data_IF_049797332800
#
_entry.id   IF_049797332800
#
_cell.length_a   1.000
_cell.length_b   1.000
_cell.length_c   1.000
_cell.angle_alpha   90.00
_cell.angle_beta   90.00
_cell.angle_gamma   90.00
#
_symmetry.space_group_name_H-M   'P 1'
#
loop_
_entity.id
_entity.type
_entity.pdbx_description
1 polymer ?
#
# COMPACT_ATOMS: atom_id res chain seq x y z
N UNK A 1 -6.17 38.30 -70.26
CA UNK A 1 -5.91 39.22 -68.98
C UNK A 1 -6.48 38.64 -67.75
N UNK A 2 -5.74 38.30 -66.87
CA UNK A 2 -5.74 37.51 -65.73
C UNK A 2 -7.15 38.49 -64.55
N UNK A 3 -8.00 37.83 -64.33
CA UNK A 3 -9.19 38.80 -64.04
C UNK A 3 -8.99 38.95 -62.47
N UNK A 4 -9.25 40.37 -61.80
CA UNK A 4 -8.68 41.19 -60.67
C UNK A 4 -9.26 39.74 -59.39
N UNK A 5 -10.32 39.37 -59.28
CA UNK A 5 -10.75 38.44 -58.40
C UNK A 5 -10.16 37.13 -58.27
N UNK A 6 -9.65 36.67 -59.51
CA UNK A 6 -8.57 35.57 -59.37
C UNK A 6 -6.97 35.95 -59.15
N UNK A 7 -6.79 37.21 -58.81
CA UNK A 7 -5.33 37.72 -58.31
C UNK A 7 -5.52 37.69 -57.19
N UNK A 8 -6.85 38.04 -56.42
CA UNK A 8 -6.52 38.10 -54.98
C UNK A 8 -6.90 36.89 -54.21
N UNK A 9 -7.72 35.84 -54.97
CA UNK A 9 -7.71 34.36 -54.61
C UNK A 9 -6.31 33.82 -54.16
N UNK A 10 -5.92 33.93 -55.15
CA UNK A 10 -4.41 33.09 -55.15
C UNK A 10 -3.54 33.84 -54.38
N UNK A 11 -3.64 35.36 -54.36
CA UNK A 11 -3.04 35.56 -53.31
C UNK A 11 -3.31 35.36 -51.67
N UNK A 12 -4.32 34.95 -51.43
CA UNK A 12 -5.06 34.57 -50.24
C UNK A 12 -4.46 32.76 -50.15
N UNK A 13 -4.42 31.87 -51.28
CA UNK A 13 -4.27 30.94 -50.72
C UNK A 13 -2.60 30.82 -50.56
N UNK A 14 -1.52 31.30 -51.13
CA UNK A 14 -0.18 31.39 -51.09
C UNK A 14 -0.15 32.19 -49.63
N UNK A 15 -0.86 33.08 -49.02
CA UNK A 15 -0.69 33.46 -47.95
C UNK A 15 -1.13 32.52 -46.39
N UNK A 16 -2.33 31.93 -47.15
CA UNK A 16 -2.82 30.60 -46.07
C UNK A 16 -1.69 29.38 -46.08
N UNK A 17 -1.37 29.22 -47.10
CA UNK A 17 0.05 28.29 -47.03
C UNK A 17 1.37 28.43 -46.03
N UNK A 18 1.58 29.68 -46.08
CA UNK A 18 2.57 30.27 -45.46
C UNK A 18 2.29 30.45 -43.89
N UNK A 19 0.86 30.55 -43.79
CA UNK A 19 0.87 30.52 -42.28
C UNK A 19 0.98 29.05 -41.82
N UNK A 20 0.56 28.35 -42.63
CA UNK A 20 0.23 26.67 -42.25
C UNK A 20 1.28 26.34 -42.44
N UNK A 21 2.27 26.44 -42.69
CA UNK A 21 3.39 26.14 -43.19
C UNK A 21 4.59 26.45 -41.71
N UNK A 22 4.18 27.58 -41.00
CA UNK A 22 5.02 28.49 -40.57
C UNK A 22 4.35 28.02 -39.18
N UNK A 23 2.87 27.95 -38.79
CA UNK A 23 2.39 27.10 -37.44
C UNK A 23 3.08 25.48 -37.56
N UNK A 24 3.06 24.93 -38.72
CA UNK A 24 3.45 23.67 -38.27
C UNK A 24 4.89 23.41 -38.22
N UNK A 25 5.87 24.45 -38.76
CA UNK A 25 7.19 24.18 -37.73
C UNK A 25 7.40 24.70 -36.47
N UNK A 26 6.33 25.63 -35.58
CA UNK A 26 6.51 25.82 -35.00
C UNK A 26 5.71 24.86 -33.79
N UNK A 27 5.03 23.75 -34.27
CA UNK A 27 4.56 22.79 -33.79
C UNK A 27 5.56 21.24 -33.46
N UNK A 28 6.40 21.61 -34.58
CA UNK A 28 7.54 20.20 -34.79
C UNK A 28 8.80 20.78 -34.05
N UNK A 29 8.41 21.82 -33.23
CA UNK A 29 9.78 22.03 -32.15
C UNK A 29 9.54 20.87 -31.24
N UNK A 30 10.10 19.35 -31.01
CA UNK A 30 9.97 18.84 -29.71
C UNK A 30 10.78 19.77 -28.72
N UNK A 31 9.83 20.43 -27.71
CA UNK A 31 9.95 20.54 -26.58
C UNK A 31 10.05 19.50 -25.84
N UNK A 32 11.39 19.35 -25.23
CA UNK A 32 11.94 18.49 -24.26
C UNK A 32 11.36 18.57 -22.81
N UNK A 33 10.06 18.07 -22.83
CA UNK A 33 10.25 18.52 -21.24
C UNK A 33 10.52 17.15 -20.90
N UNK A 34 11.49 17.41 -19.93
CA UNK A 34 11.99 17.01 -19.04
C UNK A 34 10.99 16.60 -17.68
N UNK A 35 10.14 15.66 -18.09
CA UNK A 35 9.07 15.29 -17.03
C UNK A 35 10.10 14.44 -15.83
N UNK A 36 10.32 14.98 -14.72
CA UNK A 36 11.11 14.33 -13.85
C UNK A 36 10.46 13.01 -13.39
N UNK A 37 10.24 11.80 -13.98
CA UNK A 37 9.83 10.57 -13.66
C UNK A 37 10.40 10.30 -11.90
N UNK A 38 9.08 9.77 -11.08
CA UNK A 38 9.16 9.61 -10.02
C UNK A 38 8.94 8.51 -9.32
N UNK A 39 8.05 7.53 -10.05
CA UNK A 39 7.01 6.93 -9.91
C UNK A 39 7.58 5.95 -9.21
N UNK A 40 8.79 5.39 -8.99
CA UNK A 40 9.01 4.22 -7.91
C UNK A 40 9.42 5.00 -6.34
N UNK A 41 9.93 6.26 -6.49
CA UNK A 41 10.30 6.80 -5.33
C UNK A 41 8.80 7.13 -4.84
N UNK A 42 7.21 8.02 -5.23
CA UNK A 42 6.29 8.19 -5.14
C UNK A 42 5.58 6.76 -4.45
N UNK A 43 5.52 5.64 -5.52
CA UNK A 43 5.28 4.25 -5.22
C UNK A 43 5.71 3.65 -3.69
N UNK A 44 6.97 3.89 -3.73
CA UNK A 44 7.56 3.14 -2.48
C UNK A 44 6.92 4.05 -1.26
N UNK A 45 7.08 5.62 -1.03
CA UNK A 45 7.30 6.39 -0.18
C UNK A 45 5.45 6.20 0.28
N UNK A 46 4.56 5.74 -0.75
CA UNK A 46 2.69 5.96 -0.61
C UNK A 46 2.71 4.36 0.29
N UNK A 47 3.56 3.78 0.24
CA UNK A 47 3.34 2.07 0.79
C UNK A 47 4.27 2.25 2.00
N UNK A 48 5.23 3.36 2.15
CA UNK A 48 5.65 3.36 3.71
C UNK A 48 4.50 4.05 4.47
N UNK A 49 3.90 5.35 3.84
CA UNK A 49 3.26 5.88 5.20
C UNK A 49 1.69 5.23 5.23
N UNK A 50 1.57 4.52 4.05
CA UNK A 50 0.35 3.03 4.32
C UNK A 50 0.99 2.87 5.19
N UNK A 51 1.94 1.94 5.53
CA UNK A 51 2.67 0.56 6.82
C UNK A 51 2.42 1.61 8.00
N UNK A 52 3.01 3.15 8.05
CA UNK A 52 3.05 3.71 8.92
C UNK A 52 1.71 4.18 9.64
N UNK A 53 0.62 4.54 8.62
CA UNK A 53 -0.62 5.06 9.74
C UNK A 53 -0.94 3.26 10.15
N UNK A 54 -0.92 2.12 9.65
CA UNK A 54 -1.39 0.62 9.94
C UNK A 54 -0.51 0.39 11.44
N UNK A 55 0.51 0.69 11.37
CA UNK A 55 1.35 0.85 13.08
C UNK A 55 0.86 1.59 13.59
N UNK A 56 0.37 2.53 13.53
CA UNK A 56 0.23 3.39 14.78
C UNK A 56 -1.68 3.98 15.12
N UNK A 57 -2.40 3.08 14.16
CA UNK A 57 -3.72 2.95 13.97
C UNK A 57 -4.94 3.74 14.49
N UNK A 58 -4.55 4.39 15.28
CA UNK A 58 -5.09 5.13 16.48
C UNK A 58 -4.98 6.23 16.74
N UNK A 59 -3.98 7.35 15.88
CA UNK A 59 -3.49 8.57 17.23
C UNK A 59 -3.15 9.22 15.44
N UNK A 60 -3.38 9.56 14.96
CA UNK A 60 -3.26 10.24 13.31
C UNK A 60 -4.22 10.35 12.33
N UNK A 61 -4.96 11.33 11.85
CA UNK A 61 -5.64 10.88 10.58
C UNK A 61 -4.69 10.72 9.25
N UNK A 62 -4.92 9.66 8.27
CA UNK A 62 -4.51 9.32 6.99
C UNK A 62 -4.12 11.31 6.36
N UNK A 63 -5.52 11.49 6.48
CA UNK A 63 -5.53 13.16 6.08
C UNK A 63 -3.99 13.91 6.18
N UNK A 64 -4.16 14.13 7.40
CA UNK A 64 -2.72 14.64 8.03
C UNK A 64 -1.37 14.28 7.80
N UNK A 65 -1.32 12.98 7.51
CA UNK A 65 -0.09 12.42 6.97
C UNK A 65 0.14 12.55 6.00
N UNK A 66 -0.78 12.17 4.81
CA UNK A 66 -0.64 12.53 3.46
C UNK A 66 -0.36 14.23 3.39
N UNK A 67 -0.70 15.39 4.60
CA UNK A 67 -0.39 16.56 4.27
C UNK A 67 1.03 16.65 4.66
N UNK A 68 1.21 16.20 6.01
CA UNK A 68 3.04 16.42 5.95
C UNK A 68 4.31 15.85 4.93
N UNK A 69 3.38 14.31 3.97
CA UNK A 69 4.07 14.25 2.86
C UNK A 69 4.36 14.99 1.34
N UNK A 70 3.31 15.36 1.60
CA UNK A 70 2.95 16.73 0.78
C UNK A 70 4.18 17.72 0.27
N UNK A 71 4.09 18.46 2.20
CA UNK A 71 4.66 19.27 2.58
C UNK A 71 6.58 19.18 2.07
N UNK A 72 6.55 18.10 2.52
CA UNK A 72 8.08 17.93 2.46
C UNK A 72 8.20 17.64 0.97
N UNK A 73 7.68 16.84 0.49
CA UNK A 73 7.44 17.01 -1.14
C UNK A 73 8.03 17.94 -1.95
N UNK A 74 7.04 18.85 -1.78
CA UNK A 74 7.26 20.63 -1.95
C UNK A 74 8.65 21.18 -1.66
N UNK A 75 8.76 20.82 -0.14
CA UNK A 75 10.20 21.39 0.51
C UNK A 75 11.40 20.65 -0.65
N UNK A 76 11.52 19.63 -1.20
CA UNK A 76 12.69 18.85 -1.60
C UNK A 76 12.19 18.88 -2.93
N UNK A 77 11.04 19.44 -3.80
CA UNK A 77 10.86 20.24 -5.27
C UNK A 77 11.07 18.26 -5.96
N UNK A 78 10.27 17.52 -5.03
CA UNK A 78 9.91 15.95 -5.49
C UNK A 78 8.68 16.08 -6.32
N UNK A 79 7.80 17.11 -6.96
CA UNK A 79 6.95 17.43 -7.26
C UNK A 79 5.70 15.94 -7.84
N UNK A 80 5.68 15.23 -6.54
CA UNK A 80 4.72 14.10 -6.23
C UNK A 80 3.55 14.71 -7.00
N UNK A 81 3.08 13.74 -7.39
CA UNK A 81 1.42 14.42 -7.80
C UNK A 81 0.32 14.08 -6.49
N UNK A 82 -0.59 15.10 -6.25
CA UNK A 82 -1.71 14.56 -5.02
C UNK A 82 -2.18 12.83 -5.80
N UNK A 83 -2.73 12.23 -4.50
CA UNK A 83 -3.46 10.93 -4.72
C UNK A 83 -4.49 11.10 -3.71
N UNK A 84 -5.57 10.26 -4.06
CA UNK A 84 -6.84 10.14 -3.03
C UNK A 84 -6.39 8.87 -2.82
N UNK A 85 -7.02 8.36 -1.46
CA UNK A 85 -6.68 7.00 -0.94
C UNK A 85 -7.80 6.12 -0.46
N UNK A 86 -7.68 5.16 -0.46
CA UNK A 86 -8.83 4.33 0.72
C UNK A 86 -8.45 3.17 1.32
N UNK A 87 -9.12 3.55 2.59
CA UNK A 87 -8.98 2.21 3.89
C UNK A 87 -9.86 1.24 4.00
N UNK A 88 -9.68 0.32 3.86
CA UNK A 88 -10.14 -0.83 4.34
C UNK A 88 -9.69 -1.43 5.72
N UNK A 89 -10.53 -1.86 6.81
CA UNK A 89 -10.31 -2.47 7.66
C UNK A 89 -11.47 -4.01 7.70
N UNK A 90 -10.45 -5.25 7.46
CA UNK A 90 -11.82 -6.43 8.05
C UNK A 90 -11.30 -7.00 9.24
N UNK A 91 -11.72 -7.55 9.78
CA UNK A 91 -11.88 -8.68 10.72
C UNK A 91 -12.46 -9.35 11.23
N UNK A 92 -12.76 -10.40 11.19
CA UNK A 92 -13.51 -11.88 11.27
C UNK A 92 -13.06 -12.69 12.70
N UNK A 93 -13.34 -12.32 13.74
CA UNK A 93 -13.22 -13.17 15.30
C UNK A 93 -13.82 -14.12 15.35
N UNK A 94 -13.23 -15.20 15.00
CA UNK A 94 -13.81 -16.44 15.10
C UNK A 94 -12.90 -17.65 15.42
N UNK A 95 -13.28 -18.90 15.64
CA UNK A 95 -12.07 -20.14 15.89
C UNK A 95 -11.11 -19.97 14.89
N UNK A 96 -11.87 -20.27 13.98
CA UNK A 96 -10.74 -19.40 12.68
C UNK A 96 -11.23 -18.19 11.96
N UNK A 97 -10.04 -17.58 11.91
CA UNK A 97 -10.54 -16.53 11.87
C UNK A 97 -9.23 -15.13 10.52
N UNK A 98 -9.35 -14.36 10.53
CA UNK A 98 -8.71 -13.43 9.63
C UNK A 98 -8.84 -11.84 10.03
N UNK A 99 -7.55 -11.46 9.86
CA UNK A 99 -7.91 -9.89 9.33
C UNK A 99 -6.95 -9.22 8.53
N UNK A 100 -7.76 -8.00 7.86
CA UNK A 100 -6.69 -7.54 6.73
C UNK A 100 -6.85 -5.55 6.90
N UNK A 101 -5.55 -5.49 6.77
CA UNK A 101 -5.55 -4.05 6.38
C UNK A 101 -5.44 -3.41 5.12
N UNK A 102 -5.97 -2.87 4.85
CA UNK A 102 -5.69 -2.40 3.02
C UNK A 102 -5.70 -0.99 3.18
N UNK A 103 -4.79 -0.50 2.17
CA UNK A 103 -4.81 1.10 1.85
C UNK A 103 -4.85 1.00 0.37
N UNK A 104 -5.56 1.25 -0.38
CA UNK A 104 -5.36 1.90 -2.12
C UNK A 104 -5.34 3.22 -2.40
N UNK A 105 -4.30 3.12 -3.24
CA UNK A 105 -4.33 4.62 -4.05
C UNK A 105 -4.81 4.84 -5.49
N UNK A 106 -5.62 5.83 -5.51
CA UNK A 106 -6.24 6.07 -7.09
C UNK A 106 -4.65 6.05 -8.34
N UNK A 107 -3.24 6.14 -7.92
CA UNK A 107 -2.91 5.66 -8.99
C UNK A 107 -2.41 4.35 -8.89
N UNK A 108 -3.21 3.49 -8.34
CA UNK A 108 -2.70 1.80 -8.71
C UNK A 108 -1.97 1.60 -7.20
N UNK A 109 -1.04 2.27 -6.23
CA UNK A 109 -0.43 1.50 -5.36
C UNK A 109 -1.29 0.92 -4.30
N UNK A 110 -0.81 0.00 -3.86
CA UNK A 110 -1.93 -0.85 -2.62
C UNK A 110 -0.71 -1.40 -1.70
N UNK A 111 -1.17 -1.25 -0.35
CA UNK A 111 -0.50 -1.67 0.71
C UNK A 111 -1.61 -2.50 0.97
N UNK A 112 -1.18 -4.45 1.88
CA UNK A 112 -2.20 -4.60 2.53
C UNK A 112 -1.26 -5.46 3.57
N UNK A 113 -1.75 -5.76 4.37
CA UNK A 113 -1.22 -6.72 5.75
C UNK A 113 -2.52 -7.69 6.20
N UNK A 114 -2.11 -8.95 5.67
CA UNK A 114 -3.45 -9.91 6.03
C UNK A 114 -2.76 -11.13 6.57
N UNK A 115 -3.85 -11.45 7.77
CA UNK A 115 -3.26 -12.77 8.63
C UNK A 115 -4.52 -13.40 8.57
N UNK A 116 -4.24 -14.89 8.36
CA UNK A 116 -5.55 -15.67 8.73
C UNK A 116 -4.79 -16.71 10.05
N UNK A 117 -6.10 -17.21 10.69
CA UNK A 117 -5.45 -18.35 12.26
C UNK A 117 -6.81 -19.69 11.77
N UNK A 118 -6.09 -20.47 12.25
CA UNK A 118 -6.98 -21.53 11.95
C UNK A 118 -6.51 -22.16 13.14
N UNK A 119 -7.89 -23.09 13.85
CA UNK A 119 -7.41 -23.60 15.07
C UNK A 119 -6.98 -24.95 14.69
N UNK A 120 -6.39 -25.78 15.86
CA UNK A 120 -5.79 -27.32 15.12
C UNK A 120 -6.17 -27.92 16.32
N UNK A 121 -6.27 -27.91 17.41
CA UNK A 121 -6.49 -28.41 18.56
C UNK A 121 -5.84 -28.22 19.80
N UNK A 122 -6.42 -28.59 20.98
CA UNK A 122 -6.39 -28.44 22.56
C UNK A 122 -4.72 -29.15 22.91
N UNK A 123 -3.80 -29.02 23.91
CA UNK A 123 -2.60 -29.30 24.15
C UNK A 123 -2.29 -28.86 25.51
N UNK A 124 -1.59 -30.17 26.62
CA UNK A 124 -1.27 -29.44 27.71
C UNK A 124 0.22 -29.25 27.20
N UNK A 125 0.84 -28.44 27.53
CA UNK A 125 2.04 -27.85 27.57
C UNK A 125 2.88 -27.69 29.46
N UNK A 126 3.91 -27.86 29.40
CA UNK A 126 3.93 -27.40 30.60
C UNK A 126 4.99 -25.76 30.71
N UNK A 127 5.05 -25.34 31.40
CA UNK A 127 5.54 -23.69 31.82
C UNK A 127 5.76 -23.54 33.19
N UNK A 128 7.27 -23.70 33.53
CA UNK A 128 7.76 -23.23 35.04
C UNK A 128 7.48 -24.60 35.65
N UNK A 129 7.94 -25.98 35.21
CA UNK A 129 7.15 -27.07 35.76
C UNK A 129 5.34 -27.18 36.09
N UNK A 130 4.64 -26.04 35.56
CA UNK A 130 3.11 -26.46 35.70
C UNK A 130 2.41 -26.76 34.85
N UNK A 131 1.46 -27.62 34.37
CA UNK A 131 0.52 -28.22 33.41
C UNK A 131 -0.06 -26.60 32.94
N UNK A 132 -0.27 -26.32 31.81
CA UNK A 132 -0.99 -25.17 31.07
C UNK A 132 -1.64 -25.98 29.71
N UNK A 133 -3.06 -25.72 29.93
CA UNK A 133 -3.78 -25.92 28.53
C UNK A 133 -3.63 -24.81 27.69
N UNK A 134 -3.36 -25.20 26.27
CA UNK A 134 -3.01 -24.22 24.84
C UNK A 134 -4.05 -24.73 23.96
N UNK A 135 -5.00 -23.93 23.53
CA UNK A 135 -4.96 -23.89 22.11
C UNK A 135 -3.77 -23.61 21.43
N UNK A 136 -3.82 -24.45 20.25
CA UNK A 136 -3.17 -24.44 19.30
C UNK A 136 -3.58 -24.04 17.79
N UNK A 137 -2.84 -22.71 17.45
CA UNK A 137 -3.51 -22.19 15.93
C UNK A 137 -2.41 -22.72 15.08
N UNK A 138 -2.50 -22.72 13.87
CA UNK A 138 -2.11 -22.20 12.81
C UNK A 138 -1.80 -20.18 12.15
N UNK A 139 -0.77 -20.12 12.15
CA UNK A 139 -0.99 -18.61 11.59
C UNK A 139 -0.23 -18.25 10.21
N UNK A 140 -1.06 -17.52 9.02
CA UNK A 140 -0.19 -17.06 7.85
C UNK A 140 -0.40 -15.71 8.02
N UNK A 141 1.05 -15.02 7.87
CA UNK A 141 0.91 -13.35 8.23
C UNK A 141 1.74 -12.96 7.09
N UNK A 142 1.20 -12.02 6.03
CA UNK A 142 2.27 -11.23 5.13
C UNK A 142 1.49 -9.98 4.57
N UNK A 143 2.55 -9.17 3.96
CA UNK A 143 2.47 -7.78 3.78
C UNK A 143 1.94 -8.01 2.00
N UNK A 144 1.31 -7.37 0.89
CA UNK A 144 1.67 -7.46 0.17
C UNK A 144 1.95 -5.86 -0.39
N UNK A 145 2.78 -5.39 -1.12
CA UNK A 145 2.70 -4.15 -1.79
C UNK A 145 3.16 -4.11 -3.37
N UNK A 146 2.27 -3.66 -3.74
CA UNK A 146 1.64 -3.16 -5.14
C UNK A 146 1.43 -2.01 -6.22
N UNK A 147 2.47 -1.83 -7.02
CA UNK A 147 2.52 -0.21 -7.33
C UNK A 147 2.93 -1.31 -9.32
N UNK A 148 2.71 -0.18 -9.98
CA UNK A 148 2.90 -0.30 -11.43
C UNK A 148 4.31 -0.34 -11.85
N UNK A 149 5.37 0.16 -11.14
CA UNK A 149 6.69 -0.07 -11.52
C UNK A 149 7.06 -2.00 -11.33
N UNK A 150 6.47 -2.51 -10.33
CA UNK A 150 7.07 -3.55 -9.52
C UNK A 150 6.12 -4.75 -9.88
N UNK A 151 4.86 -4.58 -10.33
CA UNK A 151 3.50 -5.70 -10.20
C UNK A 151 3.52 -5.52 -8.29
N UNK A 152 3.73 -6.65 -7.90
CA UNK A 152 3.44 -7.43 -6.52
C UNK A 152 4.37 -8.21 -5.88
N UNK A 153 5.30 -7.26 -4.83
CA UNK A 153 5.68 -7.88 -3.54
C UNK A 153 5.50 -8.35 -2.23
N UNK A 154 5.68 -9.75 -2.06
CA UNK A 154 5.06 -10.44 -0.93
C UNK A 154 6.14 -10.27 0.23
N UNK A 155 5.75 -9.98 1.74
CA UNK A 155 7.20 -10.17 2.54
C UNK A 155 6.26 -10.96 3.88
N UNK A 156 7.48 -11.84 4.45
CA UNK A 156 6.67 -12.36 5.78
C UNK A 156 7.50 -12.27 6.90
N UNK A 157 6.45 -10.87 7.25
CA UNK A 157 7.47 -10.06 8.80
C UNK A 157 7.79 -11.39 9.84
N UNK A 158 8.27 -11.05 10.74
CA UNK A 158 8.49 -11.57 12.11
C UNK A 158 7.61 -11.30 12.91
N UNK A 159 7.15 -12.18 13.66
CA UNK A 159 6.17 -11.29 14.42
C UNK A 159 6.35 -11.84 16.39
N UNK A 160 5.96 -10.71 17.23
CA UNK A 160 6.66 -11.17 18.40
C UNK A 160 5.35 -10.72 19.16
N UNK A 161 5.28 -10.97 20.50
CA UNK A 161 4.04 -10.45 21.72
C UNK A 161 4.49 -10.78 22.93
N UNK A 162 4.50 -10.07 23.67
CA UNK A 162 4.50 -9.47 25.08
C UNK A 162 3.55 -10.06 25.61
N UNK A 163 2.58 -11.22 25.28
CA UNK A 163 2.07 -12.02 25.79
C UNK A 163 2.67 -13.50 26.14
N UNK A 164 2.49 -14.55 27.37
CA UNK A 164 3.05 -15.55 27.50
C UNK A 164 2.33 -17.15 26.58
N UNK A 165 2.80 -16.71 25.64
CA UNK A 165 2.31 -17.84 24.57
C UNK A 165 3.36 -18.42 23.97
N UNK A 166 3.02 -19.39 23.56
CA UNK A 166 4.21 -20.28 22.94
C UNK A 166 3.92 -20.13 21.02
N UNK A 167 5.31 -19.74 20.56
CA UNK A 167 5.69 -18.97 18.94
C UNK A 167 6.92 -19.79 18.25
N UNK A 168 6.18 -20.53 17.23
CA UNK A 168 7.26 -20.97 16.59
C UNK A 168 6.63 -20.77 14.58
N UNK A 169 8.08 -20.48 13.97
CA UNK A 169 7.78 -20.62 12.80
C UNK A 169 7.80 -21.59 11.90
N UNK A 170 7.44 -21.82 11.08
CA UNK A 170 7.70 -23.14 10.30
C UNK A 170 7.17 -22.74 8.84
N UNK A 171 8.55 -22.50 8.11
CA UNK A 171 8.05 -21.80 6.98
C UNK A 171 7.32 -20.41 6.63
N UNK A 172 6.42 -20.25 5.74
CA UNK A 172 5.71 -19.01 5.87
C UNK A 172 4.54 -19.24 7.16
N UNK A 173 4.18 -20.34 7.90
CA UNK A 173 3.41 -20.36 9.13
C UNK A 173 3.98 -20.21 10.19
N UNK A 174 3.34 -19.75 11.07
CA UNK A 174 3.45 -19.92 12.57
C UNK A 174 2.18 -20.93 12.89
N UNK A 175 3.13 -21.39 14.10
CA UNK A 175 2.33 -22.46 15.05
C UNK A 175 2.23 -21.89 16.34
N UNK A 176 1.27 -21.34 16.53
CA UNK A 176 0.91 -20.67 18.13
C UNK A 176 0.07 -21.18 19.25
N UNK A 177 0.68 -21.21 20.03
CA UNK A 177 -0.35 -22.47 21.29
C UNK A 177 -0.12 -20.89 22.38
N UNK A 178 -2.07 -20.26 22.76
CA UNK A 178 -2.43 -19.08 23.07
C UNK A 178 -3.06 -20.28 24.64
N UNK A 179 -2.62 -19.90 25.87
CA UNK A 179 -3.65 -20.32 26.89
C UNK A 179 -4.81 -20.32 26.92
N UNK A 180 -5.76 -21.39 27.37
CA UNK A 180 -7.55 -21.56 27.34
C UNK A 180 -8.20 -20.77 27.52
N UNK A 181 -7.75 -20.08 28.75
CA UNK A 181 -8.35 -18.57 29.45
C UNK A 181 -7.84 -17.36 28.33
N UNK A 182 -7.13 -17.63 27.75
CA UNK A 182 -7.09 -16.08 26.73
C UNK A 182 -8.37 -16.36 25.76
N UNK A 183 -9.15 -15.67 25.37
CA UNK A 183 -9.90 -15.06 23.82
C UNK A 183 -9.22 -14.34 23.28
N UNK A 184 -8.21 -13.53 23.01
CA UNK A 184 -7.29 -12.81 22.51
C UNK A 184 -5.93 -12.65 22.49
N UNK A 185 -5.37 -12.72 21.46
CA UNK A 185 -3.59 -12.29 21.81
C UNK A 185 -3.45 -11.22 20.84
N UNK A 186 -2.40 -10.42 21.32
CA UNK A 186 -2.19 -9.15 20.14
C UNK A 186 -0.56 -9.55 19.65
N UNK A 187 -0.14 -9.83 18.56
CA UNK A 187 1.15 -9.34 18.05
C UNK A 187 1.51 -8.33 17.45
N UNK A 188 2.65 -8.30 17.54
CA UNK A 188 3.37 -6.64 16.28
C UNK A 188 4.62 -7.42 15.87
N UNK A 189 4.37 -7.16 14.52
CA UNK A 189 5.30 -7.88 13.44
C UNK A 189 6.76 -6.68 13.52
N UNK A 190 7.94 -7.27 13.03
CA UNK A 190 8.97 -6.54 12.95
C UNK A 190 9.02 -4.54 12.09
N UNK A 191 8.18 -4.05 12.02
CA UNK A 191 7.76 -3.11 11.40
C UNK A 191 6.54 -2.39 12.47
N UNK A 192 6.32 -3.28 13.42
CA UNK A 192 5.64 -2.45 14.57
C UNK A 192 3.85 -2.78 14.40
N UNK A 193 3.37 -2.89 13.07
CA UNK A 193 1.71 -3.26 12.61
C UNK A 193 1.02 -4.46 14.25
N UNK A 194 0.21 -4.28 14.53
CA UNK A 194 -0.48 -5.02 15.30
C UNK A 194 -1.49 -5.90 14.34
N UNK A 195 -1.24 -6.79 14.68
CA UNK A 195 -2.18 -7.80 14.31
C UNK A 195 -3.05 -8.81 15.34
N UNK A 196 -3.78 -9.89 15.30
CA UNK A 196 -4.07 -10.92 16.80
C UNK A 196 -4.64 -11.78 16.35
N UNK A 197 -4.83 -12.78 16.85
CA UNK A 197 -5.85 -13.65 16.94
C UNK A 197 -6.82 -13.89 18.17
N UNK A 198 -7.89 -14.11 17.57
CA UNK A 198 -8.73 -13.98 18.77
C UNK A 198 -10.31 -14.92 18.47
N UNK A 199 -10.50 -15.97 19.32
CA UNK A 199 -11.27 -16.61 19.56
C UNK A 199 -12.71 -16.84 20.46
N UNK A 200 -14.04 -16.29 19.78
CA UNK A 200 -15.02 -16.18 20.85
C UNK A 200 -16.12 -17.78 20.86
N UNK A 201 -15.73 -18.22 21.61
CA UNK A 201 -16.64 -19.28 22.31
C UNK A 201 -18.11 -19.01 22.10
#
# INVERSE_FOLDING_TARGET
MLNRSGQILLLSVFLLIILITFSLSNLLIPRPRVIDYVGELQSAELIHLARFYWEYNNNRSFDELLKIFYIYNEKIKANVPKVAYTLKRKIVCERDGLGLYETVFNNSVIFRSSWRWNFSNIYIGYENNEAVIFKNYTLVYYHEYIAPQWGKIVLYPEIYTTCNVKIKRVYDTWIIGIPLEMSRVDFYDKFGIKIFICDRE
#
